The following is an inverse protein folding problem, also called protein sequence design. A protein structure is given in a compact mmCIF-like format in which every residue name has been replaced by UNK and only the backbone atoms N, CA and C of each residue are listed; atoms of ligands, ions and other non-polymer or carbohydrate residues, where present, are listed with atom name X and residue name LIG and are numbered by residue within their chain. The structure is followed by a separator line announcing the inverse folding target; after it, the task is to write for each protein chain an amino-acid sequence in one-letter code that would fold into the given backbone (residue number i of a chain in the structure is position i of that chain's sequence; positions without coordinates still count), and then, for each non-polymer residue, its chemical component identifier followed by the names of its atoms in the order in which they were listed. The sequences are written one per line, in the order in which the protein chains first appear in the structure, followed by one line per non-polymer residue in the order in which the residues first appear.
data_IF_969028624747
#
_entry.id   IF_969028624747
#
_cell.length_a   1.000
_cell.length_b   1.000
_cell.length_c   1.000
_cell.angle_alpha   90.00
_cell.angle_beta   90.00
_cell.angle_gamma   90.00
#
_symmetry.space_group_name_H-M   'P 1'
#
loop_
_entity.id
_entity.type
_entity.pdbx_description
1 polymer ?
#
# COMPACT_ATOMS: atom_id res chain seq x y z
N UNK A 1 -21.55 21.48 -9.80
CA UNK A 1 -21.36 20.77 -8.85
C UNK A 1 -20.97 19.61 -9.12
N UNK A 2 -19.96 18.98 -8.95
CA UNK A 2 -19.42 17.65 -9.60
C UNK A 2 -20.27 16.72 -9.35
N UNK A 3 -21.04 16.06 -10.34
CA UNK A 3 -21.49 14.62 -9.68
C UNK A 3 -20.75 13.58 -9.23
N UNK A 4 -21.59 12.59 -8.53
CA UNK A 4 -20.96 11.92 -7.81
C UNK A 4 -19.90 10.99 -8.56
N UNK A 5 -20.53 10.61 -10.04
CA UNK A 5 -19.65 9.76 -11.14
C UNK A 5 -18.00 10.56 -11.14
N UNK A 6 -18.08 11.98 -11.30
CA UNK A 6 -17.37 12.78 -11.97
C UNK A 6 -16.25 12.62 -10.83
N UNK A 7 -16.34 12.75 -9.60
CA UNK A 7 -15.76 12.51 -8.47
C UNK A 7 -14.94 10.85 -8.12
N UNK A 8 -15.58 9.86 -8.86
CA UNK A 8 -15.35 9.15 -8.08
C UNK A 8 -14.28 8.53 -9.71
N UNK A 9 -14.43 9.23 -10.83
CA UNK A 9 -13.57 8.87 -11.68
C UNK A 9 -12.15 9.33 -11.87
N UNK A 10 -12.33 10.68 -10.76
CA UNK A 10 -10.89 11.30 -10.57
C UNK A 10 -10.21 10.58 -9.27
N UNK A 11 -10.93 9.74 -8.35
CA UNK A 11 -10.18 9.28 -7.56
C UNK A 11 -9.96 8.15 -8.17
N UNK A 12 -10.35 7.37 -9.07
CA UNK A 12 -9.64 6.06 -9.53
C UNK A 12 -8.48 6.72 -10.13
N UNK A 13 -8.42 7.83 -11.36
CA UNK A 13 -7.53 8.36 -11.84
C UNK A 13 -6.15 8.73 -10.71
N UNK A 14 -6.66 9.22 -9.58
CA UNK A 14 -5.46 9.20 -8.55
C UNK A 14 -4.80 8.23 -8.33
N UNK A 15 -5.41 7.35 -8.11
CA UNK A 15 -5.30 6.00 -7.75
C UNK A 15 -4.37 4.73 -8.56
N UNK A 16 -4.67 4.82 -9.61
CA UNK A 16 -4.14 4.34 -10.59
C UNK A 16 -2.31 5.11 -11.32
N UNK A 17 -2.75 6.37 -11.02
CA UNK A 17 -1.62 7.18 -10.87
C UNK A 17 -0.31 6.88 -9.77
N UNK A 18 -0.68 6.49 -8.28
CA UNK A 18 -0.01 6.60 -7.34
C UNK A 18 0.55 5.28 -7.04
N UNK A 19 -0.59 4.34 -7.54
CA UNK A 19 -0.31 2.52 -6.95
C UNK A 19 1.13 2.41 -7.79
N UNK A 20 1.57 2.65 -8.98
CA UNK A 20 3.11 2.23 -9.28
C UNK A 20 4.33 2.60 -8.36
N UNK A 21 4.15 4.10 -8.18
CA UNK A 21 5.19 4.67 -6.88
C UNK A 21 5.00 3.77 -5.71
N UNK A 22 3.85 3.17 -5.11
CA UNK A 22 3.41 2.48 -3.98
C UNK A 22 3.88 1.28 -4.09
N UNK A 23 3.93 0.42 -5.13
CA UNK A 23 4.12 -0.86 -5.70
C UNK A 23 6.02 -0.62 -6.24
N UNK A 24 6.30 -0.14 -6.28
CA UNK A 24 8.38 -0.05 -6.37
C UNK A 24 8.78 0.56 -4.98
N UNK A 25 8.04 1.11 -4.32
CA UNK A 25 8.41 1.37 -3.12
C UNK A 25 8.30 0.22 -2.08
N UNK A 26 7.52 -0.53 -2.10
CA UNK A 26 7.33 -1.99 -1.69
C UNK A 26 7.89 -3.00 -2.63
N UNK A 27 8.63 -3.24 -3.75
CA UNK A 27 9.55 -3.89 -4.14
C UNK A 27 10.50 -3.79 -3.64
N UNK A 28 10.94 -2.67 -4.14
CA UNK A 28 12.58 -1.66 -3.37
C UNK A 28 13.24 -2.11 -1.78
N UNK A 29 11.84 -1.81 -1.20
CA UNK A 29 12.15 -1.73 0.15
C UNK A 29 12.06 -3.67 0.68
N UNK A 30 11.76 -4.50 -0.08
CA UNK A 30 11.39 -6.24 0.06
C UNK A 30 13.31 -6.35 -0.39
N UNK A 31 13.36 -5.89 -1.64
CA UNK A 31 14.66 -6.22 -2.22
C UNK A 31 15.97 -6.08 -1.44
N UNK A 32 15.83 -5.48 -0.29
CA UNK A 32 17.16 -4.74 0.27
C UNK A 32 16.61 -4.79 1.74
N UNK A 33 15.45 -5.41 2.51
CA UNK A 33 14.97 -5.60 4.01
C UNK A 33 15.91 -6.70 4.25
N UNK A 34 16.86 -7.73 3.52
CA UNK A 34 17.61 -8.82 4.17
C UNK A 34 18.95 -7.93 4.87
N UNK A 35 19.48 -6.94 3.74
CA UNK A 35 21.05 -6.29 4.07
C UNK A 35 20.31 -4.96 5.00
N UNK A 36 19.39 -4.48 4.89
CA UNK A 36 19.52 -3.20 5.78
C UNK A 36 18.04 -3.09 6.44
N UNK A 37 17.94 -4.32 7.16
CA UNK A 37 17.10 -4.05 8.35
C UNK A 37 16.76 -2.94 8.92
N UNK A 38 15.68 -2.13 8.88
CA UNK A 38 14.77 -1.48 10.10
C UNK A 38 14.00 -1.39 10.39
N UNK A 39 13.03 -1.12 11.65
CA UNK A 39 11.92 -0.49 11.81
C UNK A 39 11.45 0.48 11.24
N UNK A 40 12.15 1.56 10.76
CA UNK A 40 11.73 2.36 9.79
C UNK A 40 11.56 1.97 8.33
N UNK A 41 11.92 0.78 7.61
CA UNK A 41 11.82 0.49 6.65
C UNK A 41 10.53 0.08 6.97
N UNK A 42 10.54 -1.12 7.68
CA UNK A 42 9.48 -1.90 7.42
C UNK A 42 8.31 -0.99 7.91
N UNK A 43 8.00 0.11 8.72
CA UNK A 43 7.12 1.51 8.57
C UNK A 43 6.56 1.86 7.74
N UNK A 44 8.03 2.21 6.61
CA UNK A 44 7.47 2.23 4.99
C UNK A 44 6.98 1.23 4.03
N UNK A 45 7.44 0.15 4.42
CA UNK A 45 6.47 -0.90 3.36
C UNK A 45 4.98 -0.74 3.94
N UNK A 46 4.70 -0.94 5.42
CA UNK A 46 3.42 -0.91 5.86
C UNK A 46 2.77 0.76 5.55
N UNK A 47 3.55 1.60 5.38
CA UNK A 47 2.50 2.99 5.07
C UNK A 47 2.15 2.76 3.20
N UNK A 48 3.01 1.95 2.36
CA UNK A 48 2.51 1.85 1.23
C UNK A 48 1.52 0.92 0.94
N UNK A 49 1.68 -0.19 1.72
CA UNK A 49 0.57 -1.31 1.86
C UNK A 49 -0.93 -0.44 2.03
N UNK A 50 -0.76 0.57 3.13
CA UNK A 50 -1.81 1.28 4.11
C UNK A 50 -2.44 2.04 3.12
N UNK A 51 -1.33 3.20 1.91
CA UNK A 51 -2.09 4.00 0.84
C UNK A 51 -2.20 2.64 -0.16
N UNK A 52 -2.57 2.18 -0.52
CA UNK A 52 -2.72 1.15 -1.79
C UNK A 52 -4.26 0.30 -1.22
N UNK A 53 -4.23 0.29 0.24
CA UNK A 53 -5.52 -0.73 0.74
C UNK A 53 -6.50 0.72 0.67
N UNK A 54 -6.26 1.83 0.82
CA UNK A 54 -7.15 3.11 1.46
C UNK A 54 -7.41 3.53 -0.24
N UNK A 55 -6.69 3.52 -0.84
CA UNK A 55 -7.17 3.86 -2.57
C UNK A 55 -8.02 3.07 -3.24
N UNK A 56 -7.66 1.80 -3.53
CA UNK A 56 -8.81 0.42 -3.59
C UNK A 56 -9.99 0.26 -2.88
N UNK A 57 -9.80 0.57 -1.84
CA UNK A 57 -11.14 0.97 -1.18
C UNK A 57 -12.27 1.90 -1.35
N UNK A 58 -11.32 3.20 -1.80
CA UNK A 58 -12.11 4.55 -1.76
C UNK A 58 -13.02 4.24 -3.22
N UNK A 59 -11.72 3.47 -4.33
CA UNK A 59 -12.51 3.18 -5.29
C UNK A 59 -13.11 1.77 -6.05
N UNK A 60 -13.25 1.22 -4.80
CA UNK A 60 -14.13 -0.18 -4.73
C UNK A 60 -13.61 -1.17 -5.31
N UNK A 61 -12.12 -1.23 -5.39
CA UNK A 61 -11.31 -2.33 -6.15
C UNK A 61 -11.32 -3.03 -5.18
N UNK A 62 -12.06 -3.73 -4.15
CA UNK A 62 -11.60 -5.03 -2.92
C UNK A 62 -11.02 -6.34 -3.34
N UNK A 63 -10.72 -6.93 -4.34
CA UNK A 63 -9.28 -7.69 -4.24
C UNK A 63 -8.18 -6.52 -4.06
N UNK A 64 -7.97 -5.85 -4.72
CA UNK A 64 -6.74 -5.18 -4.33
C UNK A 64 -6.81 -4.81 -2.91
N UNK A 65 -7.63 -4.40 -2.31
CA UNK A 65 -7.87 -3.68 -0.78
C UNK A 65 -7.27 -5.07 -0.29
N UNK A 66 -8.11 -6.39 -0.67
CA UNK A 66 -8.23 -7.41 0.29
C UNK A 66 -6.31 -7.64 0.08
N UNK A 67 -5.59 -7.95 -1.01
CA UNK A 67 -4.12 -7.99 -0.79
C UNK A 67 -3.40 -7.13 -0.23
N UNK A 68 -3.58 -5.94 -0.32
CA UNK A 68 -3.11 -4.74 0.21
C UNK A 68 -2.87 -4.68 1.94
N UNK A 69 -4.23 -5.91 2.31
CA UNK A 69 -4.45 -5.71 3.83
C UNK A 69 -3.53 -6.63 4.22
N UNK A 70 -3.24 -8.35 3.39
CA UNK A 70 -2.32 -8.69 3.87
C UNK A 70 -1.02 -8.98 4.00
N UNK A 71 -0.95 -7.86 2.80
CA UNK A 71 0.87 -7.14 2.87
C UNK A 71 1.16 -6.25 4.35
N UNK A 72 0.38 -5.79 4.40
CA UNK A 72 -0.19 -4.81 6.07
C UNK A 72 0.43 -5.95 7.17
N UNK A 73 -0.14 -6.80 6.87
CA UNK A 73 0.35 -7.98 8.13
C UNK A 73 0.85 -8.69 7.68
N UNK A 74 1.56 -9.18 6.60
CA UNK A 74 2.71 -9.72 6.44
C UNK A 74 4.22 -8.61 6.65
N UNK A 75 3.87 -7.66 6.68
CA UNK A 75 5.13 -6.36 7.13
C UNK A 75 5.02 -6.35 8.51
N UNK A 76 3.56 -6.35 9.42
CA UNK A 76 4.13 -6.25 10.83
C UNK A 76 4.62 -7.42 11.38
N UNK A 77 4.53 -8.58 10.85
CA UNK A 77 5.34 -9.65 11.25
C UNK A 77 6.91 -9.58 11.40
N UNK A 78 7.40 -8.68 10.09
CA UNK A 78 8.71 -8.13 11.05
C UNK A 78 8.93 -7.45 11.99
N UNK A 79 7.96 -6.71 12.52
CA UNK A 79 8.24 -5.98 13.68
C UNK A 79 8.52 -6.75 14.81
N UNK A 80 7.75 -8.11 14.56
CA UNK A 80 8.54 -9.04 15.68
C UNK A 80 9.56 -9.67 15.74
N UNK A 81 10.50 -8.92 16.76
CA UNK A 81 11.72 -9.81 17.01
C UNK A 81 11.40 -10.00 18.51
N UNK A 82 10.59 -11.17 18.63
CA UNK A 82 10.48 -11.81 19.66
C UNK A 82 10.24 -13.52 19.07
N UNK A 83 11.47 -13.94 19.38
CA UNK A 83 11.91 -15.37 19.48
C UNK A 83 13.22 -15.19 19.80
#
# INVERSE_FOLDING_TARGET
MATHSEIQDQAYQFFIEEAPELLQLIETGLLNLQQERSTAKIHDLMRAAHSIKGGAASVGLEAIKTLAHRLEDIFKAFYSDEV
#
